data_IF_616351563440
#
_entry.id   IF_616351563440
#
_cell.length_a   1.000
_cell.length_b   1.000
_cell.length_c   1.000
_cell.angle_alpha   90.00
_cell.angle_beta   90.00
_cell.angle_gamma   90.00
#
_symmetry.space_group_name_H-M   'P 1'
#
loop_
_entity.id
_entity.type
_entity.pdbx_description
1 polymer ?
#
# COMPACT_ATOMS: atom_id res chain seq x y z
N UNK A 1 -0.45 30.94 45.85
CA UNK A 1 -0.48 30.04 46.88
C UNK A 1 -0.81 28.83 45.63
N UNK A 2 0.83 28.24 45.58
CA UNK A 2 0.18 26.93 44.18
C UNK A 2 -0.58 25.84 45.00
N UNK A 3 -1.64 24.94 44.12
CA UNK A 3 -1.79 23.26 43.99
C UNK A 3 -1.76 23.61 42.57
N UNK A 4 -0.83 22.43 41.73
CA UNK A 4 -1.12 21.97 40.23
C UNK A 4 -2.16 20.85 40.69
N UNK A 5 -2.62 20.30 40.02
CA UNK A 5 -3.26 18.58 40.15
C UNK A 5 -3.05 18.27 39.04
N UNK A 6 -1.90 17.65 39.03
CA UNK A 6 -1.19 16.67 37.95
C UNK A 6 -2.19 15.26 38.33
N UNK A 7 -2.69 14.79 37.22
CA UNK A 7 -2.82 13.67 37.93
C UNK A 7 -2.81 12.82 36.18
N UNK A 8 -1.47 11.92 36.23
CA UNK A 8 -0.95 11.27 35.28
C UNK A 8 -1.48 9.34 35.12
N UNK A 9 -2.60 9.64 33.90
CA UNK A 9 -2.96 8.17 33.74
C UNK A 9 -2.16 7.23 33.31
N UNK A 10 -0.89 6.76 33.91
CA UNK A 10 -0.30 5.92 33.56
C UNK A 10 -0.75 4.13 32.88
N UNK A 11 -1.66 3.77 32.48
CA UNK A 11 -1.94 2.28 32.50
C UNK A 11 -0.70 1.88 31.56
N UNK A 12 0.41 1.31 32.14
CA UNK A 12 0.91 0.01 31.80
C UNK A 12 0.58 -1.64 32.24
N UNK A 13 0.29 -1.93 30.87
CA UNK A 13 -0.57 -3.38 31.15
C UNK A 13 0.63 -4.27 30.28
N UNK A 14 1.42 -4.80 31.39
CA UNK A 14 2.38 -6.11 30.94
C UNK A 14 1.89 -6.76 31.15
N UNK A 15 1.49 -7.93 30.84
CA UNK A 15 0.75 -9.48 30.72
C UNK A 15 1.59 -10.05 29.21
N UNK A 16 2.61 -10.83 29.32
CA UNK A 16 2.77 -11.84 30.36
C UNK A 16 3.05 -13.23 28.68
N UNK A 17 4.01 -13.37 28.76
CA UNK A 17 4.37 -14.88 27.89
C UNK A 17 3.47 -15.36 27.93
N UNK A 18 3.38 -15.64 26.55
CA UNK A 18 3.40 -17.67 26.19
C UNK A 18 4.34 -17.65 24.76
N UNK A 19 5.37 -17.90 25.37
CA UNK A 19 5.85 -19.35 24.65
C UNK A 19 5.32 -20.33 24.02
N UNK A 20 4.41 -20.92 23.45
CA UNK A 20 4.08 -22.25 22.84
C UNK A 20 4.15 -22.56 21.51
N UNK A 21 4.97 -23.44 20.94
CA UNK A 21 4.42 -23.99 19.57
C UNK A 21 4.69 -23.25 18.65
N UNK A 22 5.32 -22.75 17.76
CA UNK A 22 5.41 -22.30 16.61
C UNK A 22 5.00 -23.54 15.54
N UNK A 23 3.61 -23.55 15.34
CA UNK A 23 3.06 -24.46 14.50
C UNK A 23 2.14 -23.53 13.88
N UNK A 24 2.68 -23.35 12.07
CA UNK A 24 2.20 -22.27 11.05
C UNK A 24 0.37 -22.05 10.46
N UNK A 25 0.23 -20.65 11.15
CA UNK A 25 -1.32 -20.51 10.74
C UNK A 25 -0.90 -19.22 10.25
N UNK A 26 -0.64 -18.80 9.00
CA UNK A 26 -0.07 -17.58 9.00
C UNK A 26 -1.14 -16.42 10.03
N UNK A 27 -0.29 -16.00 11.02
CA UNK A 27 -0.74 -14.17 11.22
C UNK A 27 -0.66 -13.28 9.90
N UNK A 28 -1.73 -13.08 9.22
CA UNK A 28 -1.99 -11.67 8.03
C UNK A 28 -1.73 -10.87 9.33
N UNK A 29 -0.26 -10.75 9.19
CA UNK A 29 0.02 -8.71 9.73
C UNK A 29 -0.50 -8.22 8.81
N UNK A 30 -0.96 -7.13 8.99
CA UNK A 30 -1.29 -6.23 8.45
C UNK A 30 -0.30 -5.42 7.86
N UNK A 31 0.43 -6.43 7.09
CA UNK A 31 1.71 -5.78 6.55
C UNK A 31 1.55 -4.57 5.60
N UNK A 32 2.73 -3.83 5.62
CA UNK A 32 2.41 -3.14 4.00
C UNK A 32 3.05 -4.22 2.93
N UNK A 33 2.52 -4.11 0.92
CA UNK A 33 2.63 -4.90 0.47
C UNK A 33 4.22 -4.02 -0.08
N UNK A 34 4.94 -5.93 -0.48
CA UNK A 34 5.93 -5.55 -0.84
C UNK A 34 5.62 -4.95 -2.58
N UNK A 35 6.84 -4.38 -3.08
CA UNK A 35 6.80 -3.28 -4.22
C UNK A 35 6.85 -4.15 -5.18
N UNK A 36 6.61 -5.64 -5.42
CA UNK A 36 6.40 -6.98 -6.39
C UNK A 36 4.66 -6.64 -6.43
N UNK A 37 3.94 -7.09 -5.06
CA UNK A 37 2.79 -7.16 -4.92
C UNK A 37 2.06 -5.81 -5.65
N UNK A 38 2.76 -4.56 -5.22
CA UNK A 38 2.00 -3.69 -5.57
C UNK A 38 2.16 -3.18 -7.64
N UNK A 39 3.12 -3.66 -7.50
CA UNK A 39 3.56 -4.13 -9.40
C UNK A 39 2.90 -4.67 -10.12
N UNK A 40 2.18 -5.78 -9.35
CA UNK A 40 1.32 -6.85 -9.78
C UNK A 40 -0.31 -6.42 -9.41
N UNK A 41 -0.45 -5.92 -9.02
CA UNK A 41 -1.61 -5.15 -8.72
C UNK A 41 -2.04 -4.04 -9.64
N UNK A 42 -1.05 -3.29 -10.26
CA UNK A 42 -0.88 -2.20 -10.80
C UNK A 42 -1.06 -2.52 -11.83
N UNK A 43 -0.39 -3.83 -12.55
CA UNK A 43 -0.89 -4.61 -14.04
C UNK A 43 -2.32 -4.68 -14.51
N UNK A 44 -2.76 -5.61 -13.59
CA UNK A 44 -3.58 -6.25 -13.30
C UNK A 44 -4.99 -5.31 -12.98
N UNK A 45 -5.09 -4.51 -12.40
CA UNK A 45 -5.82 -3.70 -12.73
C UNK A 45 -6.26 -2.15 -13.31
N UNK A 46 -4.67 -1.59 -14.16
CA UNK A 46 -4.47 -1.10 -15.34
C UNK A 46 -5.35 -1.91 -16.76
N UNK A 47 -4.77 -3.32 -16.70
CA UNK A 47 -5.64 -4.31 -17.62
C UNK A 47 -7.46 -4.01 -18.11
N UNK A 48 -7.86 -4.37 -16.50
CA UNK A 48 -9.17 -4.33 -16.13
C UNK A 48 -9.79 -2.87 -16.45
N UNK A 49 -9.17 -1.44 -16.16
CA UNK A 49 -9.44 -0.23 -16.68
C UNK A 49 -9.44 0.01 -17.80
N UNK A 50 -8.34 -0.41 -18.35
CA UNK A 50 -7.90 -0.25 -19.81
C UNK A 50 -9.18 -0.81 -21.03
N UNK A 51 -9.98 -1.60 -20.57
CA UNK A 51 -10.63 -3.09 -21.16
C UNK A 51 -11.90 -1.86 -21.03
N UNK A 52 -12.64 -1.28 -19.65
CA UNK A 52 -13.93 -0.50 -19.08
C UNK A 52 -13.48 0.66 -19.65
N UNK A 53 -12.39 1.39 -19.76
CA UNK A 53 -12.24 2.65 -20.74
C UNK A 53 -12.33 2.56 -22.35
N UNK A 54 -12.44 1.68 -22.83
CA UNK A 54 -12.41 1.53 -23.98
C UNK A 54 -11.35 1.88 -25.06
N UNK A 55 -10.05 1.49 -23.93
CA UNK A 55 -8.90 1.67 -24.68
C UNK A 55 -7.77 2.76 -24.56
N UNK A 56 -8.91 3.61 -23.37
CA UNK A 56 -8.10 5.00 -23.30
C UNK A 56 -7.13 4.32 -21.90
N UNK A 57 -5.72 4.91 -22.44
CA UNK A 57 -4.20 4.13 -22.03
C UNK A 57 -4.45 5.11 -20.34
N UNK A 58 -4.76 6.70 -20.83
CA UNK A 58 -4.12 8.18 -19.72
C UNK A 58 -5.57 7.40 -18.69
N UNK A 59 -6.70 7.71 -19.43
CA UNK A 59 -8.06 7.29 -18.14
C UNK A 59 -7.81 5.93 -17.05
N UNK A 60 -6.69 4.58 -18.02
CA UNK A 60 -6.69 3.38 -17.30
C UNK A 60 -5.54 4.02 -16.09
N UNK A 61 -4.56 4.63 -16.22
CA UNK A 61 -3.35 4.86 -15.86
C UNK A 61 -4.08 5.89 -14.97
N UNK A 62 -4.38 6.54 -14.76
CA UNK A 62 -5.28 7.37 -13.52
C UNK A 62 -5.93 6.73 -12.51
N UNK A 63 -6.77 6.06 -13.54
CA UNK A 63 -7.92 4.91 -12.62
C UNK A 63 -7.09 4.27 -11.75
N UNK A 64 -5.47 3.35 -12.29
CA UNK A 64 -4.43 2.32 -11.75
C UNK A 64 -4.04 3.15 -10.49
N UNK A 65 -3.78 4.71 -10.44
CA UNK A 65 -2.96 5.52 -9.72
C UNK A 65 -4.04 5.28 -8.20
N UNK A 66 -5.29 5.97 -9.33
CA UNK A 66 -6.22 6.21 -7.43
C UNK A 66 -6.32 4.52 -7.04
N UNK A 67 -6.63 3.47 -7.33
CA UNK A 67 -6.67 2.23 -6.97
C UNK A 67 -5.61 2.28 -6.19
N UNK A 68 -4.20 2.09 -6.67
CA UNK A 68 -2.84 2.19 -5.55
C UNK A 68 -2.80 2.61 -4.56
N UNK A 69 -3.37 4.15 -4.48
CA UNK A 69 -3.57 4.92 -3.55
C UNK A 69 -4.39 4.13 -2.06
N UNK A 70 -4.88 3.70 -2.19
CA UNK A 70 -6.04 3.04 -0.84
C UNK A 70 -5.20 1.63 -0.93
N UNK A 71 -4.08 1.18 -1.15
CA UNK A 71 -3.11 -0.23 -1.00
C UNK A 71 -2.76 0.09 0.51
N UNK A 72 -2.04 -0.87 1.42
CA UNK A 72 -1.62 -0.93 2.72
C UNK A 72 -0.18 -0.95 2.05
N UNK A 73 0.53 -0.17 2.99
CA UNK A 73 1.88 0.58 2.40
C UNK A 73 2.18 1.23 1.15
N UNK A 74 1.44 1.61 0.62
CA UNK A 74 1.53 3.21 -0.12
C UNK A 74 1.52 4.20 0.43
N UNK A 75 2.35 4.85 0.32
CA UNK A 75 2.31 6.75 0.34
C UNK A 75 1.70 7.46 -0.33
N UNK A 76 2.60 7.55 -1.79
CA UNK A 76 1.98 8.48 -2.64
C UNK A 76 1.92 7.44 -3.87
N UNK A 77 1.24 8.16 -5.09
CA UNK A 77 1.17 7.39 -6.26
C UNK A 77 1.06 8.42 -7.51
N UNK A 78 2.07 9.31 -8.25
CA UNK A 78 2.58 10.22 -9.48
C UNK A 78 2.23 9.51 -10.45
N UNK A 79 0.75 10.06 -11.59
CA UNK A 79 1.22 9.70 -12.74
C UNK A 79 2.20 10.32 -13.61
N UNK A 80 2.90 9.54 -14.18
CA UNK A 80 4.23 10.21 -15.20
C UNK A 80 3.66 10.24 -16.69
N UNK A 81 3.09 9.56 -17.14
CA UNK A 81 2.50 9.16 -18.71
C UNK A 81 1.11 9.09 -18.58
N UNK A 82 0.86 8.04 -19.58
CA UNK A 82 -0.64 7.18 -20.33
C UNK A 82 -0.46 6.30 -19.83
N UNK A 83 0.66 5.55 -19.87
CA UNK A 83 0.87 3.96 -18.99
C UNK A 83 2.07 4.07 -17.92
N UNK A 84 2.70 5.03 -17.49
CA UNK A 84 4.11 5.21 -16.15
C UNK A 84 3.30 5.80 -14.80
N UNK A 85 3.61 5.02 -13.92
CA UNK A 85 3.19 5.67 -12.28
C UNK A 85 4.83 5.39 -11.91
N UNK A 86 4.67 6.43 -10.70
CA UNK A 86 6.06 6.52 -9.99
C UNK A 86 5.08 6.48 -8.02
N UNK A 87 5.74 5.05 -7.57
CA UNK A 87 4.79 5.20 -6.22
C UNK A 87 5.75 4.88 -5.34
N UNK A 88 5.62 5.90 -4.48
CA UNK A 88 6.31 5.97 -3.14
C UNK A 88 5.50 5.16 -1.99
N UNK A 89 6.14 4.01 -1.61
CA UNK A 89 6.24 2.94 -0.43
C UNK A 89 6.22 3.75 1.14
N UNK A 90 5.66 3.05 1.79
CA UNK A 90 5.57 3.49 3.32
C UNK A 90 6.80 3.51 4.19
N UNK A 91 7.53 2.60 3.51
CA UNK A 91 9.04 2.45 3.85
C UNK A 91 10.36 3.45 3.12
N UNK A 92 9.56 3.92 2.46
CA UNK A 92 10.26 5.09 1.38
C UNK A 92 10.91 4.45 0.33
N UNK A 93 10.37 3.60 0.18
CA UNK A 93 11.44 2.56 -1.37
C UNK A 93 10.36 3.31 -2.48
N UNK A 94 11.23 3.97 -3.90
CA UNK A 94 10.29 4.29 -4.95
C UNK A 94 10.58 3.20 -5.94
N UNK A 95 9.14 2.96 -6.84
CA UNK A 95 8.97 2.14 -7.67
C UNK A 95 8.67 2.91 -8.38
N UNK A 96 9.31 2.59 -9.66
CA UNK A 96 8.74 2.67 -11.31
C UNK A 96 7.61 1.80 -12.01
N UNK A 97 6.51 1.93 -12.18
CA UNK A 97 5.69 1.00 -12.45
C UNK A 97 5.48 1.04 -14.19
N UNK A 98 6.13 0.67 -15.09
CA UNK A 98 5.15 0.60 -16.90
C UNK A 98 4.48 -0.36 -17.53
N UNK A 99 3.12 0.25 -17.58
CA UNK A 99 1.78 -0.68 -17.25
C UNK A 99 1.85 -1.22 -18.76
N UNK A 100 1.31 -2.00 -18.96
CA UNK A 100 0.80 -2.68 -20.16
C UNK A 100 1.93 -3.08 -21.43
N UNK A 101 2.98 -3.64 -20.55
CA UNK A 101 4.24 -4.36 -21.17
C UNK A 101 4.10 -5.49 -22.08
N UNK A 102 3.20 -6.61 -21.67
CA UNK A 102 3.20 -7.35 -22.40
C UNK A 102 1.92 -7.02 -23.65
N UNK A 103 1.54 -6.42 -23.62
CA UNK A 103 0.42 -6.05 -24.83
C UNK A 103 1.29 -5.35 -26.13
N UNK A 104 2.55 -5.71 -26.49
CA UNK A 104 3.06 -5.77 -28.19
C UNK A 104 3.14 -6.85 -28.66
#
# INVERSE_FOLDING_TARGET
MKRVSSVSLAIVLLIASACSAGSGTGEESAGNLSPETVARKAESSFGEFLDTHGGDRKAATERTAAYLKTLPGVKEVRVRGSDSLLVIMADGNELMVLLGRDRL
#
